data_IF_954575167475
#
_entry.id   IF_954575167475
#
_cell.length_a   1.000
_cell.length_b   1.000
_cell.length_c   1.000
_cell.angle_alpha   90.00
_cell.angle_beta   90.00
_cell.angle_gamma   90.00
#
_symmetry.space_group_name_H-M   'P 1'
#
loop_
_entity.id
_entity.type
_entity.pdbx_description
1 polymer ?
#
# COMPACT_ATOMS: atom_id res chain seq x y z
N UNK A 1 7.78 3.97 -16.67
CA UNK A 1 6.71 3.68 -15.59
C UNK A 1 7.39 4.36 -14.57
N UNK A 2 6.69 5.20 -14.05
CA UNK A 2 7.02 5.21 -12.30
C UNK A 2 6.24 4.42 -11.22
N UNK A 3 6.84 3.67 -10.18
CA UNK A 3 6.53 2.90 -8.92
C UNK A 3 6.75 3.76 -7.84
N UNK A 4 5.87 4.18 -7.14
CA UNK A 4 5.62 4.80 -5.50
C UNK A 4 6.05 3.99 -4.35
N UNK A 5 6.69 3.77 -4.19
CA UNK A 5 6.58 1.83 -3.14
C UNK A 5 7.12 2.83 -1.63
N UNK A 6 7.71 4.18 -1.81
CA UNK A 6 8.29 4.55 -0.03
C UNK A 6 7.29 4.78 0.73
N UNK A 7 7.04 3.88 1.94
CA UNK A 7 6.68 4.36 3.26
C UNK A 7 6.80 3.67 4.58
N UNK A 8 6.04 4.03 5.89
CA UNK A 8 6.45 3.80 7.11
C UNK A 8 5.21 3.53 7.59
N UNK A 9 5.42 2.57 8.63
CA UNK A 9 4.71 2.19 9.52
C UNK A 9 3.77 2.94 10.13
N UNK A 10 4.62 4.16 10.70
CA UNK A 10 4.33 5.16 11.40
C UNK A 10 3.81 4.56 12.95
N UNK A 11 3.22 5.06 13.71
CA UNK A 11 2.96 4.74 15.58
C UNK A 11 1.94 3.57 15.14
N UNK A 12 1.55 3.19 16.57
CA UNK A 12 0.54 2.14 16.96
C UNK A 12 -0.14 2.16 18.49
N UNK A 13 -0.95 3.09 18.40
CA UNK A 13 -1.70 3.82 19.52
C UNK A 13 -3.02 4.03 19.40
N UNK A 14 -4.12 4.22 20.38
CA UNK A 14 -5.11 5.05 20.39
C UNK A 14 -5.03 6.24 19.95
N UNK A 15 -6.10 6.77 19.12
CA UNK A 15 -6.45 8.46 18.52
C UNK A 15 -5.44 9.39 19.51
N UNK A 16 -6.24 9.16 21.05
CA UNK A 16 -5.83 10.55 22.29
C UNK A 16 -4.26 10.14 22.40
N UNK A 17 -4.01 9.15 22.43
CA UNK A 17 -2.35 9.08 22.34
C UNK A 17 -1.10 8.98 21.71
N UNK A 18 -1.82 9.47 20.02
CA UNK A 18 -1.06 9.65 19.50
C UNK A 18 0.34 10.76 19.37
N UNK A 19 1.33 10.68 19.67
CA UNK A 19 2.21 11.63 18.94
C UNK A 19 1.77 12.25 18.12
N UNK A 20 1.78 13.66 18.11
CA UNK A 20 1.62 14.52 16.61
C UNK A 20 2.64 14.38 15.55
N UNK A 21 4.10 14.98 15.98
CA UNK A 21 5.01 15.21 15.12
C UNK A 21 5.17 13.52 14.41
N UNK A 22 4.81 12.41 15.12
CA UNK A 22 4.91 11.11 14.84
C UNK A 22 3.31 10.95 13.65
N UNK A 23 2.43 11.36 13.84
CA UNK A 23 1.47 11.41 12.79
C UNK A 23 1.82 12.43 11.60
N UNK A 24 2.40 13.72 11.77
CA UNK A 24 2.77 14.26 10.75
C UNK A 24 3.69 13.70 9.56
N UNK A 25 4.89 13.17 10.48
CA UNK A 25 5.94 12.45 9.58
C UNK A 25 5.63 11.44 8.93
N UNK A 26 4.33 10.54 9.36
CA UNK A 26 3.71 9.33 8.52
C UNK A 26 3.11 9.76 6.99
N UNK A 27 2.65 10.83 7.77
CA UNK A 27 1.53 11.40 6.82
C UNK A 27 2.98 11.74 5.29
N UNK A 28 4.09 12.82 6.25
CA UNK A 28 4.84 13.30 5.06
C UNK A 28 5.59 11.82 4.31
N UNK A 29 6.22 11.02 5.06
CA UNK A 29 6.63 10.04 4.57
C UNK A 29 5.76 9.35 3.24
N UNK A 30 4.66 9.09 3.99
CA UNK A 30 3.90 8.24 2.77
C UNK A 30 3.15 8.71 1.73
N UNK A 31 2.70 9.76 1.81
CA UNK A 31 1.94 10.70 1.35
C UNK A 31 3.06 11.83 0.07
N UNK A 32 3.98 13.02 1.01
CA UNK A 32 4.11 13.66 0.24
C UNK A 32 5.18 13.52 -0.94
N UNK A 33 5.80 11.81 -0.27
CA UNK A 33 6.91 11.12 -1.40
C UNK A 33 6.54 10.92 -2.55
N UNK A 34 4.70 10.39 -2.06
CA UNK A 34 4.39 10.26 -3.96
C UNK A 34 4.48 11.47 -4.62
N UNK A 35 3.43 12.70 -4.11
CA UNK A 35 3.56 13.99 -4.88
C UNK A 35 5.04 14.16 -5.12
N UNK A 36 6.22 14.40 -4.30
CA UNK A 36 7.35 14.28 -4.93
C UNK A 36 8.01 13.96 -6.29
N UNK A 37 7.90 12.74 -6.34
CA UNK A 37 8.41 11.71 -7.11
C UNK A 37 7.17 12.01 -8.85
N UNK A 38 6.61 12.32 -8.04
CA UNK A 38 5.42 12.12 -9.06
C UNK A 38 5.35 13.06 -10.18
N UNK A 39 5.78 14.50 -9.09
CA UNK A 39 5.54 15.84 -9.60
C UNK A 39 7.13 15.73 -10.74
N UNK A 40 7.91 15.15 -10.18
CA UNK A 40 9.37 15.68 -11.06
C UNK A 40 9.34 14.04 -12.30
N UNK A 41 8.42 13.25 -12.56
CA UNK A 41 8.54 11.81 -13.06
C UNK A 41 7.65 12.60 -14.67
N UNK A 42 6.55 13.53 -14.77
CA UNK A 42 5.08 13.89 -15.22
C UNK A 42 6.43 14.19 -16.59
N UNK A 43 7.23 15.41 -16.26
CA UNK A 43 7.59 15.91 -17.67
C UNK A 43 8.04 14.04 -18.64
N UNK A 44 9.21 13.77 -17.94
CA UNK A 44 9.78 12.39 -18.39
C UNK A 44 8.80 11.31 -19.05
N UNK A 45 7.36 11.16 -18.19
CA UNK A 45 6.17 10.45 -18.54
C UNK A 45 5.74 10.78 -19.98
N UNK A 46 5.66 12.15 -19.83
CA UNK A 46 4.59 13.08 -21.60
C UNK A 46 5.45 12.41 -22.79
N UNK A 47 6.71 11.96 -22.75
CA UNK A 47 7.51 12.08 -23.82
C UNK A 47 7.83 10.18 -23.93
N UNK A 48 6.97 9.40 -23.33
CA UNK A 48 6.93 7.95 -23.44
C UNK A 48 5.60 7.45 -23.61
N UNK A 49 5.94 6.05 -24.82
CA UNK A 49 4.75 6.27 -25.37
C UNK A 49 3.66 4.87 -24.41
N UNK A 50 3.79 4.48 -24.38
CA UNK A 50 3.62 3.53 -22.80
C UNK A 50 3.90 4.15 -21.17
N UNK A 51 3.42 5.06 -20.61
CA UNK A 51 3.56 5.52 -19.58
C UNK A 51 2.51 5.62 -18.41
N UNK A 52 3.02 4.93 -17.51
CA UNK A 52 2.25 4.25 -16.13
C UNK A 52 2.77 4.51 -15.34
N UNK A 53 2.06 4.86 -13.68
CA UNK A 53 2.11 5.25 -12.60
C UNK A 53 1.82 4.40 -11.80
N UNK A 54 2.17 3.26 -10.73
CA UNK A 54 1.70 2.80 -10.10
C UNK A 54 2.11 2.61 -8.30
N UNK A 55 0.86 3.28 -7.74
CA UNK A 55 1.14 3.88 -6.24
C UNK A 55 1.49 2.49 -5.24
N UNK A 56 1.98 2.15 -4.67
CA UNK A 56 1.83 0.91 -3.27
C UNK A 56 1.19 1.83 -2.29
N UNK A 57 -0.07 1.38 -2.13
CA UNK A 57 -0.92 1.79 -1.26
C UNK A 57 -1.01 0.30 0.19
N UNK A 58 -2.26 0.11 0.70
CA UNK A 58 -2.07 -1.33 1.40
C UNK A 58 -3.56 -1.41 1.73
N UNK A 59 -4.33 -2.32 1.86
CA UNK A 59 -5.62 -2.91 3.09
C UNK A 59 -5.64 -2.10 3.26
N UNK A 60 -4.96 -1.27 4.50
CA UNK A 60 -5.37 -0.21 5.12
C UNK A 60 -6.07 1.19 4.43
N UNK A 61 -5.62 1.19 3.55
CA UNK A 61 -6.08 2.28 2.40
C UNK A 61 -7.61 2.32 1.48
N UNK A 62 -7.95 0.71 1.78
CA UNK A 62 -9.25 0.38 1.58
C UNK A 62 -10.03 -0.07 3.15
N UNK A 63 -9.66 -0.07 3.84
CA UNK A 63 -10.31 -0.78 5.16
C UNK A 63 -9.93 0.20 5.62
N UNK A 64 -10.73 0.04 6.99
CA UNK A 64 -10.43 0.56 8.71
C UNK A 64 -9.35 0.11 9.41
N UNK A 65 -8.36 0.55 9.84
CA UNK A 65 -7.11 -0.37 10.68
C UNK A 65 -6.84 0.17 11.73
N UNK A 66 -7.65 -0.32 13.13
CA UNK A 66 -7.62 0.06 14.56
C UNK A 66 -6.16 0.20 14.95
N UNK A 67 -5.81 1.53 15.77
CA UNK A 67 -4.71 1.73 16.41
C UNK A 67 -3.68 2.13 15.21
N UNK A 68 -4.01 2.41 14.20
CA UNK A 68 -3.00 2.87 12.73
C UNK A 68 -3.58 3.94 12.15
N UNK A 69 -4.41 4.96 12.73
CA UNK A 69 -4.95 5.62 11.96
C UNK A 69 -3.96 6.45 11.14
N UNK A 70 -2.57 7.18 11.64
CA UNK A 70 -1.83 8.04 10.75
C UNK A 70 -1.15 6.77 9.16
N UNK A 71 -1.15 5.67 9.87
CA UNK A 71 -1.01 4.56 8.64
C UNK A 71 -2.05 4.54 7.42
N UNK A 72 -3.57 4.26 8.11
CA UNK A 72 -4.65 3.96 7.40
C UNK A 72 -5.09 5.71 6.53
N UNK A 73 -4.93 6.95 7.24
CA UNK A 73 -5.26 8.22 6.42
C UNK A 73 -4.28 8.35 5.46
N UNK A 74 -3.04 7.97 5.41
CA UNK A 74 -2.07 8.17 4.43
C UNK A 74 -2.07 7.55 3.66
N UNK A 75 -2.50 5.67 3.75
CA UNK A 75 -3.08 4.80 2.59
C UNK A 75 -3.85 5.03 1.81
N UNK A 76 -5.32 5.76 2.38
CA UNK A 76 -5.95 6.29 1.67
C UNK A 76 -6.04 7.38 1.30
N UNK A 77 -5.05 8.45 1.74
CA UNK A 77 -4.69 9.10 1.47
C UNK A 77 -3.84 9.33 -0.37
N UNK A 78 -2.54 7.97 -0.53
CA UNK A 78 -2.52 7.32 -1.83
C UNK A 78 -3.18 7.29 -2.85
N UNK A 79 -4.82 6.09 -2.69
CA UNK A 79 -5.75 6.12 -3.19
C UNK A 79 -6.43 7.33 -3.83
N UNK A 80 -6.62 8.30 -2.89
CA UNK A 80 -7.18 9.62 -3.34
C UNK A 80 -6.21 10.13 -4.34
N UNK A 81 -4.95 9.85 -4.40
CA UNK A 81 -3.74 10.68 -5.06
C UNK A 81 -4.02 9.74 -6.39
N UNK A 82 -4.59 8.78 -6.15
CA UNK A 82 -4.30 7.68 -7.71
C UNK A 82 -5.41 8.45 -8.37
N UNK A 83 -6.71 8.27 -7.71
CA UNK A 83 -7.60 8.63 -8.76
C UNK A 83 -7.54 10.07 -9.04
N UNK A 84 -7.28 10.73 -8.80
CA UNK A 84 -6.82 12.42 -8.87
C UNK A 84 -6.07 12.27 -10.07
N UNK A 85 -5.05 11.69 -10.38
CA UNK A 85 -3.95 11.95 -10.77
C UNK A 85 -4.37 11.33 -11.93
N UNK A 86 -4.80 9.69 -12.02
CA UNK A 86 -5.68 8.97 -13.31
C UNK A 86 -6.71 10.50 -14.09
N UNK A 87 -7.37 10.67 -13.33
CA UNK A 87 -8.04 12.14 -14.46
C UNK A 87 -7.17 13.03 -15.09
N UNK A 88 -6.19 13.62 -14.51
CA UNK A 88 -5.45 14.91 -15.07
C UNK A 88 -4.60 14.69 -15.54
N UNK A 89 -3.97 13.15 -15.53
CA UNK A 89 -2.98 12.88 -16.65
C UNK A 89 -3.38 12.21 -17.75
N UNK A 90 -4.57 11.93 -17.99
CA UNK A 90 -5.42 10.57 -18.87
C UNK A 90 -5.19 11.48 -20.56
N UNK A 91 -5.35 12.85 -20.35
CA UNK A 91 -5.32 13.55 -21.51
C UNK A 91 -3.83 13.33 -21.83
N UNK A 92 -2.79 12.72 -21.38
CA UNK A 92 -1.24 12.74 -21.99
C UNK A 92 -1.17 11.23 -22.24
N UNK A 93 -1.97 10.24 -21.87
CA UNK A 93 -1.98 8.89 -21.87
C UNK A 93 -1.13 8.36 -20.97
N UNK A 94 -1.12 8.86 -19.50
CA UNK A 94 -0.56 8.56 -18.88
C UNK A 94 -1.40 7.84 -17.64
N UNK A 95 -1.66 6.04 -17.47
CA UNK A 95 -2.32 5.53 -16.94
C UNK A 95 -1.92 5.63 -15.18
N UNK A 96 -2.74 5.56 -14.16
CA UNK A 96 -2.03 5.84 -12.76
C UNK A 96 -3.12 4.80 -12.11
N UNK A 97 -2.36 4.27 -11.30
CA UNK A 97 -3.15 2.83 -10.85
C UNK A 97 -2.51 2.74 -8.83
N UNK A 98 -3.07 2.31 -8.07
CA UNK A 98 -2.73 1.78 -7.45
C UNK A 98 -2.65 0.17 -7.04
N UNK A 99 -2.05 -0.10 -6.16
CA UNK A 99 -1.78 -1.71 -5.79
C UNK A 99 -1.97 -0.84 -3.85
N UNK A 100 -2.78 -2.29 -3.48
CA UNK A 100 -2.89 -2.73 -2.23
C UNK A 100 -2.51 -3.82 -1.40
N UNK A 101 -1.65 -4.02 -1.19
CA UNK A 101 -0.95 -4.79 -0.68
C UNK A 101 -1.72 -5.61 0.84
N UNK A 102 -2.09 -6.80 0.51
CA UNK A 102 -2.51 -7.22 2.06
C UNK A 102 -0.79 -7.69 3.21
N UNK A 103 -1.11 -8.29 3.68
CA UNK A 103 -0.47 -9.20 5.06
C UNK A 103 1.00 -10.08 4.06
N UNK A 104 2.28 -9.25 4.09
CA UNK A 104 3.28 -9.62 2.81
C UNK A 104 4.20 -10.31 3.99
N UNK A 105 4.30 -12.05 3.68
CA UNK A 105 5.59 -12.56 4.32
C UNK A 105 6.90 -12.09 3.84
N UNK A 106 7.59 -11.69 4.85
CA UNK A 106 8.93 -11.04 4.99
C UNK A 106 9.42 -10.86 6.45
N UNK A 107 10.42 -10.56 6.34
CA UNK A 107 11.30 -10.00 7.68
C UNK A 107 10.51 -9.35 8.77
N UNK A 108 10.17 -8.11 7.97
CA UNK A 108 9.50 -7.27 9.05
C UNK A 108 8.18 -8.09 9.60
N UNK A 109 7.56 -8.96 9.16
CA UNK A 109 6.15 -9.48 10.13
C UNK A 109 6.58 -10.81 10.80
N UNK A 110 8.12 -11.28 10.29
CA UNK A 110 8.89 -12.03 11.27
C UNK A 110 8.96 -11.77 12.54
N UNK A 111 9.41 -10.17 12.44
CA UNK A 111 9.31 -9.81 13.88
C UNK A 111 8.37 -9.47 14.79
N UNK A 112 7.06 -8.79 13.69
CA UNK A 112 5.89 -8.72 14.34
C UNK A 112 4.94 -9.77 14.66
N UNK A 113 5.39 -11.20 14.24
CA UNK A 113 4.87 -12.64 14.89
C UNK A 113 5.88 -12.45 15.96
N UNK A 114 7.57 -12.35 15.79
CA UNK A 114 7.69 -13.29 17.20
C UNK A 114 7.67 -11.97 18.41
N UNK A 115 7.12 -10.33 18.17
CA UNK A 115 6.81 -9.69 19.20
C UNK A 115 5.20 -9.65 19.57
N UNK A 116 4.31 -10.15 18.98
CA UNK A 116 2.96 -10.87 19.10
C UNK A 116 3.09 -11.52 19.91
N UNK A 117 3.70 -12.82 19.74
CA UNK A 117 3.79 -13.85 20.38
C UNK A 117 4.49 -13.59 21.66
N UNK A 118 5.32 -12.94 21.94
CA UNK A 118 5.57 -12.80 23.19
C UNK A 118 4.61 -12.35 24.28
N UNK A 119 4.53 -10.84 23.50
CA UNK A 119 3.33 -10.27 24.26
C UNK A 119 2.16 -11.08 24.62
N UNK A 120 1.13 -12.21 23.74
CA UNK A 120 -0.02 -12.52 24.40
C UNK A 120 0.67 -14.08 24.91
N UNK A 121 1.92 -13.93 24.91
CA UNK A 121 2.45 -15.79 25.72
C UNK A 121 1.91 -16.55 25.03
N UNK A 122 1.92 -16.92 23.73
CA UNK A 122 1.42 -17.79 22.28
C UNK A 122 2.68 -18.13 21.79
N UNK A 123 2.15 -19.15 20.95
CA UNK A 123 3.39 -19.68 19.81
C UNK A 123 3.34 -18.89 18.83
N UNK A 124 4.35 -18.99 18.10
CA UNK A 124 4.86 -17.79 17.12
C UNK A 124 3.70 -18.45 16.01
N UNK A 125 3.89 -19.98 15.83
CA UNK A 125 2.75 -20.49 14.77
C UNK A 125 1.39 -20.42 14.90
N UNK A 126 0.65 -20.03 16.02
CA UNK A 126 -0.43 -19.38 16.73
C UNK A 126 -0.70 -18.31 15.86
N UNK A 127 0.09 -17.61 15.99
CA UNK A 127 -0.21 -15.93 15.66
C UNK A 127 0.35 -15.77 14.13
N UNK A 128 1.02 -16.90 13.63
CA UNK A 128 1.37 -16.74 11.91
C UNK A 128 -0.33 -17.35 11.51
N UNK A 129 -0.92 -18.71 12.01
CA UNK A 129 -2.12 -18.97 11.62
C UNK A 129 -3.06 -18.03 11.82
N UNK A 130 -3.24 -16.58 12.31
CA UNK A 130 -3.83 -15.71 12.63
C UNK A 130 -4.17 -14.97 11.49
N UNK A 131 -2.40 -14.47 11.36
CA UNK A 131 -2.52 -13.75 10.57
C UNK A 131 -2.84 -14.23 9.03
N UNK A 132 -2.64 -15.27 8.63
CA UNK A 132 -3.05 -16.34 7.56
C UNK A 132 -4.55 -16.50 7.37
N UNK A 133 -5.38 -16.48 8.51
CA UNK A 133 -6.67 -16.35 8.36
C UNK A 133 -7.48 -15.09 8.80
N UNK A 134 -6.94 -14.16 8.06
CA UNK A 134 -7.38 -12.46 7.96
C UNK A 134 -7.91 -12.85 6.37
N UNK A 135 -7.44 -13.69 5.70
CA UNK A 135 -7.66 -13.89 4.22
C UNK A 135 -8.46 -14.97 3.64
N UNK A 136 -9.14 -14.77 2.90
CA UNK A 136 -10.22 -15.80 1.83
C UNK A 136 -9.40 -16.90 1.43
N UNK A 137 -8.48 -16.45 0.97
CA UNK A 137 -7.36 -17.55 0.03
C UNK A 137 -6.48 -18.23 1.26
N UNK A 138 -6.30 -17.91 2.68
CA UNK A 138 -5.80 -18.42 3.58
C UNK A 138 -4.21 -18.66 3.24
N UNK A 139 -3.38 -17.91 2.92
CA UNK A 139 -2.18 -17.83 2.14
C UNK A 139 -1.51 -16.43 2.77
N UNK A 140 0.23 -16.39 2.53
CA UNK A 140 0.53 -15.41 2.21
C UNK A 140 0.64 -14.95 1.04
N UNK A 141 0.91 -13.17 1.20
CA UNK A 141 1.40 -12.57 -0.20
C UNK A 141 2.53 -12.30 -0.16
N UNK A 142 3.06 -12.69 -1.19
CA UNK A 142 4.74 -12.53 -1.03
C UNK A 142 4.87 -11.02 -2.23
N UNK A 143 6.24 -10.91 -1.73
CA UNK A 143 6.85 -9.86 -2.56
C UNK A 143 6.43 -9.84 -4.10
N UNK A 144 6.50 -11.05 -4.31
CA UNK A 144 6.86 -11.83 -6.03
C UNK A 144 5.43 -11.06 -6.42
N UNK A 145 4.68 -11.23 -5.41
CA UNK A 145 2.83 -11.30 -5.94
C UNK A 145 2.58 -10.09 -6.35
N UNK A 146 2.84 -9.36 -5.54
CA UNK A 146 3.74 -7.69 -5.69
C UNK A 146 3.98 -6.78 -7.00
N UNK A 147 5.02 -7.59 -6.94
CA UNK A 147 5.79 -7.49 -8.09
C UNK A 147 5.45 -7.44 -9.22
N UNK A 148 4.66 -8.74 -9.19
CA UNK A 148 3.78 -9.50 -10.66
C UNK A 148 2.51 -8.36 -10.79
N UNK A 149 1.89 -7.84 -9.87
CA UNK A 149 0.99 -7.28 -10.19
C UNK A 149 1.49 -6.03 -11.06
N UNK A 150 2.19 -5.18 -10.21
CA UNK A 150 3.08 -3.94 -10.62
C UNK A 150 3.42 -4.00 -12.21
N UNK A 151 4.23 -5.06 -12.33
CA UNK A 151 4.79 -5.72 -14.26
C UNK A 151 3.32 -5.45 -14.67
N UNK A 152 2.51 -6.20 -14.40
CA UNK A 152 0.91 -6.40 -15.31
C UNK A 152 0.22 -4.91 -15.37
N UNK A 153 0.39 -3.92 -14.79
CA UNK A 153 -0.38 -2.51 -14.43
C UNK A 153 0.58 -1.14 -15.23
N UNK A 154 1.90 -1.67 -15.37
CA UNK A 154 3.26 -0.96 -16.23
C UNK A 154 3.17 -1.78 -17.55
N UNK A 155 2.59 -2.97 -17.88
CA UNK A 155 2.88 -3.17 -19.40
C UNK A 155 1.65 -2.90 -20.82
N UNK A 156 1.77 -3.11 -21.58
CA UNK A 156 0.64 -2.62 -22.49
C UNK A 156 -0.69 -3.46 -22.38
N UNK A 157 -0.52 -4.48 -21.81
CA UNK A 157 -1.91 -5.42 -21.52
C UNK A 157 -2.66 -4.66 -20.53
N UNK A 158 -2.01 -4.00 -19.97
CA UNK A 158 -3.25 -2.90 -18.90
C UNK A 158 -3.33 -1.70 -19.49
N UNK A 159 -3.62 -1.65 -20.79
CA UNK A 159 -3.56 -0.28 -21.49
C UNK A 159 -4.91 0.51 -21.16
N UNK A 160 -6.02 -0.26 -21.10
CA UNK A 160 -7.22 0.29 -20.63
C UNK A 160 -7.50 0.51 -18.83
N UNK A 161 -6.40 0.27 -18.25
CA UNK A 161 -6.63 0.30 -16.83
C UNK A 161 -5.84 1.64 -15.83
N UNK A 162 -6.79 2.19 -15.99
CA UNK A 162 -6.30 3.76 -15.00
C UNK A 162 -7.73 4.59 -13.86
N UNK A 163 -6.45 4.70 -12.86
CA UNK A 163 -8.21 5.06 -11.81
C UNK A 163 -8.39 3.86 -10.90
N UNK A 164 -7.95 2.33 -11.21
CA UNK A 164 -8.11 1.65 -10.45
C UNK A 164 -7.33 1.46 -8.85
N UNK A 165 -8.17 0.89 -8.09
CA UNK A 165 -7.42 0.37 -7.27
C UNK A 165 -7.70 -1.02 -6.74
N UNK A 166 -6.23 -1.87 -6.80
CA UNK A 166 -6.24 -3.10 -7.14
C UNK A 166 -5.64 -3.70 -5.44
N UNK A 167 -6.31 -4.46 -4.99
CA UNK A 167 -6.32 -5.33 -4.33
C UNK A 167 -5.34 -6.88 -4.53
N UNK A 168 -4.12 -6.93 -3.77
CA UNK A 168 -3.38 -7.79 -3.95
C UNK A 168 -3.14 -8.71 -2.66
N UNK A 169 -4.15 -9.48 -2.11
CA UNK A 169 -3.96 -9.61 -0.29
C UNK A 169 -4.86 -11.13 0.29
N UNK A 170 -5.38 -11.70 -1.28
CA UNK A 170 -5.90 -13.13 -1.09
C UNK A 170 -7.46 -12.64 -0.44
N UNK A 171 -8.15 -11.69 -0.75
CA UNK A 171 -9.36 -11.08 -0.18
C UNK A 171 -9.13 -11.10 1.28
N UNK A 172 -8.96 -9.73 1.82
CA UNK A 172 -8.68 -9.70 3.53
C UNK A 172 -10.04 -9.49 3.86
N UNK A 173 -10.26 -10.26 4.63
CA UNK A 173 -12.02 -9.84 5.17
C UNK A 173 -12.25 -9.34 6.50
N UNK A 174 -10.54 -9.02 7.45
CA UNK A 174 -10.45 -8.32 8.54
C UNK A 174 -8.80 -8.00 8.60
N UNK A 175 -8.72 -6.87 9.63
CA UNK A 175 -7.82 -6.44 10.16
C UNK A 175 -8.30 -6.10 11.35
N UNK A 176 -6.94 -6.91 12.02
CA UNK A 176 -6.83 -7.06 13.94
C UNK A 176 -5.51 -6.39 14.34
#
# INVERSE_FOLDING_TARGET
>A
ALINNIGIAGPTATIEKLDSREWENTLHVNVNSHFYFTKQAIPLLKKSNNSSIVNISSTAGIMGYPLRSPYAVSKWGVVGLTKTLAMELGKYKIRVNAVCPGTIKGDRMKRVIKAKAKLMKVSQKLIEKDFISMSSLKSWVTEEDIGNACAFLISNEASKISGQVIAVDGNTEKMD
#
